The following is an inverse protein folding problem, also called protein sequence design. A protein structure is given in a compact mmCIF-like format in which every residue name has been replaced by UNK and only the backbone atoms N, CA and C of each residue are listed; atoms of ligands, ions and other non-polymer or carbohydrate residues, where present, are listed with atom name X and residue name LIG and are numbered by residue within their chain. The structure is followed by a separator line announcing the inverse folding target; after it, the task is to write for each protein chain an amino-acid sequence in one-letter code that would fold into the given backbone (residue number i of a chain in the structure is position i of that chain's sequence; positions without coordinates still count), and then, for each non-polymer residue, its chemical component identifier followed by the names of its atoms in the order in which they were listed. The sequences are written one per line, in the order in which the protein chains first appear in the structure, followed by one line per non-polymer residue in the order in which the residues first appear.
data_IF_575492369653
#
_entry.id   IF_575492369653
#
_cell.length_a   1.000
_cell.length_b   1.000
_cell.length_c   1.000
_cell.angle_alpha   90.00
_cell.angle_beta   90.00
_cell.angle_gamma   90.00
#
_symmetry.space_group_name_H-M   'P 1'
#
loop_
_entity.id
_entity.type
_entity.pdbx_description
1 polymer ?
#
# COMPACT_ATOMS: atom_id res chain seq x y z
N UNK A 1 5.14 26.00 -11.34
CA UNK A 1 3.84 26.61 -10.13
C UNK A 1 3.45 25.65 -9.44
N UNK A 2 3.49 25.12 -8.30
CA UNK A 2 2.51 24.59 -7.63
C UNK A 2 1.41 24.80 -7.35
N UNK A 3 0.08 24.33 -7.84
CA UNK A 3 -1.45 24.96 -6.96
C UNK A 3 -1.79 23.69 -5.68
N UNK A 4 -2.57 24.29 -5.35
CA UNK A 4 -3.59 23.66 -3.70
C UNK A 4 -4.54 22.77 -4.72
N UNK A 5 -4.77 21.65 -4.77
CA UNK A 5 -5.48 20.50 -5.47
C UNK A 5 -6.27 20.32 -4.10
N UNK A 6 -7.67 20.26 -4.83
CA UNK A 6 -9.23 20.24 -3.77
C UNK A 6 -9.81 19.00 -3.96
N UNK A 7 -9.72 17.98 -5.12
CA UNK A 7 -10.25 16.96 -5.78
C UNK A 7 -8.98 16.02 -6.36
N UNK A 8 -9.26 14.81 -6.27
CA UNK A 8 -8.45 13.72 -6.64
C UNK A 8 -7.17 13.99 -5.67
N UNK A 9 -6.35 12.41 -5.72
CA UNK A 9 -5.27 12.18 -5.27
C UNK A 9 -4.43 13.31 -5.85
N UNK A 10 -3.46 14.08 -4.92
CA UNK A 10 -2.31 14.79 -5.10
C UNK A 10 -0.96 14.47 -5.76
N UNK A 11 -0.30 15.20 -6.70
CA UNK A 11 0.68 14.61 -7.44
C UNK A 11 1.87 15.76 -6.83
N UNK A 12 3.08 15.12 -6.15
CA UNK A 12 3.95 15.85 -5.68
C UNK A 12 4.43 16.73 -6.89
N UNK A 13 4.20 16.63 -8.29
CA UNK A 13 5.09 17.17 -9.40
C UNK A 13 4.31 18.46 -9.99
N UNK A 14 3.32 18.42 -9.62
CA UNK A 14 2.26 19.76 -9.31
C UNK A 14 1.38 20.08 -8.67
N UNK A 15 1.37 19.70 -7.53
CA UNK A 15 0.49 20.13 -6.18
C UNK A 15 1.30 20.24 -5.02
N UNK A 16 0.20 21.06 -3.71
CA UNK A 16 1.31 21.24 -3.23
C UNK A 16 1.07 20.17 -2.02
N UNK A 17 2.15 19.58 -1.29
CA UNK A 17 1.97 18.59 -0.68
C UNK A 17 1.87 19.00 0.62
N UNK A 18 1.24 18.42 1.57
CA UNK A 18 1.71 18.20 2.78
C UNK A 18 2.22 16.72 3.45
N UNK A 19 3.01 16.74 4.62
CA UNK A 19 3.61 14.85 4.90
C UNK A 19 2.02 14.52 5.70
N UNK A 20 2.79 13.57 5.14
CA UNK A 20 1.07 12.14 4.58
C UNK A 20 1.34 10.98 5.74
N UNK A 21 2.45 11.11 6.40
CA UNK A 21 2.68 10.35 7.53
C UNK A 21 1.68 10.38 8.32
N UNK A 22 1.46 11.35 9.32
CA UNK A 22 0.54 11.64 10.14
C UNK A 22 -0.93 11.56 9.72
N UNK A 23 -1.31 11.42 9.17
CA UNK A 23 -2.64 10.61 8.56
C UNK A 23 -2.93 9.48 8.47
N UNK A 24 -1.55 8.62 8.77
CA UNK A 24 -1.50 6.84 8.80
C UNK A 24 -0.47 6.95 10.22
N UNK A 25 -1.01 6.89 11.21
CA UNK A 25 0.17 6.76 12.48
C UNK A 25 0.23 5.29 12.99
N UNK A 26 -0.38 4.47 12.15
CA UNK A 26 -0.61 3.15 12.87
C UNK A 26 0.09 1.95 11.68
N UNK A 27 0.13 3.01 10.38
CA UNK A 27 0.23 2.32 9.00
C UNK A 27 1.27 0.96 9.04
N UNK A 28 2.53 2.00 9.85
CA UNK A 28 3.96 1.42 9.62
C UNK A 28 4.04 0.02 10.49
N UNK A 29 3.07 0.11 12.11
CA UNK A 29 3.41 -0.83 13.06
C UNK A 29 2.54 -1.92 12.52
N UNK A 30 1.53 -1.92 11.82
CA UNK A 30 0.84 -2.55 11.32
C UNK A 30 1.36 -3.37 10.11
N UNK A 31 2.25 -2.97 9.03
CA UNK A 31 3.08 -3.69 8.10
C UNK A 31 3.92 -4.34 8.93
N UNK A 32 4.47 -3.67 9.87
CA UNK A 32 5.48 -4.31 10.27
C UNK A 32 5.18 -6.16 11.03
N UNK A 33 4.00 -5.68 11.45
CA UNK A 33 3.21 -6.56 12.58
C UNK A 33 2.59 -8.14 10.99
N UNK A 34 2.59 -7.86 10.20
CA UNK A 34 2.22 -8.47 8.46
C UNK A 34 0.75 -8.52 8.58
N UNK A 35 -0.02 -7.11 9.32
CA UNK A 35 -1.65 -7.04 9.87
C UNK A 35 -2.55 -6.40 8.53
N UNK A 36 -3.79 -6.68 8.14
CA UNK A 36 -4.43 -5.81 7.44
C UNK A 36 -4.99 -4.31 8.24
N UNK A 37 -5.32 -3.67 7.82
CA UNK A 37 -5.79 -2.23 8.19
C UNK A 37 -6.43 -1.63 7.07
N UNK A 38 -7.81 -1.01 7.68
CA UNK A 38 -8.58 0.33 6.89
C UNK A 38 -8.47 1.47 7.49
N UNK A 39 -8.65 1.84 6.00
CA UNK A 39 -8.38 3.77 6.68
C UNK A 39 -9.70 4.22 6.19
N UNK A 40 -10.12 4.58 7.48
CA UNK A 40 -11.58 5.40 7.65
C UNK A 40 -11.22 6.73 7.59
N UNK A 41 -12.43 7.55 7.08
CA UNK A 41 -11.86 8.91 7.02
C UNK A 41 -13.40 9.42 5.66
N UNK A 42 -13.27 10.97 6.05
CA UNK A 42 -14.57 11.71 5.34
C UNK A 42 -13.92 11.35 3.88
N UNK A 43 -15.16 12.13 2.63
CA UNK A 43 -14.61 12.35 1.47
C UNK A 43 -13.66 13.22 1.15
N UNK A 44 -12.03 13.34 -0.22
CA UNK A 44 -11.41 13.88 -0.18
C UNK A 44 -10.65 14.05 1.08
N UNK A 45 -10.64 13.49 2.08
CA UNK A 45 -9.78 13.71 3.43
C UNK A 45 -8.13 12.93 3.05
N UNK A 46 -7.89 13.01 2.10
CA UNK A 46 -6.29 12.57 1.12
C UNK A 46 -6.22 11.11 1.82
N UNK A 47 -6.63 10.86 1.77
CA UNK A 47 -6.65 8.74 1.87
C UNK A 47 -5.81 8.04 0.90
N UNK A 48 -6.58 8.66 -0.62
CA UNK A 48 -5.69 8.06 -1.78
C UNK A 48 -4.31 8.88 -1.62
N UNK A 49 -4.06 9.81 -1.20
CA UNK A 49 -3.17 9.96 -1.87
C UNK A 49 -2.13 9.51 -0.65
N UNK A 50 -2.13 9.33 0.53
CA UNK A 50 -1.93 9.05 1.74
C UNK A 50 -1.26 7.79 1.18
N UNK A 51 -1.95 7.00 0.98
CA UNK A 51 -1.54 5.33 0.65
C UNK A 51 -0.76 5.46 -0.34
N UNK A 52 -1.04 6.44 -1.44
CA UNK A 52 -0.33 6.32 -2.70
C UNK A 52 1.56 6.88 -2.30
N UNK A 53 1.85 7.38 -0.97
CA UNK A 53 2.44 7.98 -0.51
C UNK A 53 3.31 7.16 0.45
N UNK A 54 2.61 6.21 1.04
CA UNK A 54 3.13 5.00 1.51
C UNK A 54 3.78 3.93 0.72
N UNK A 55 3.31 3.54 -0.11
CA UNK A 55 3.92 3.01 -1.07
C UNK A 55 5.15 2.91 -1.83
N UNK A 56 5.05 4.52 -2.40
CA UNK A 56 6.24 4.72 -2.56
C UNK A 56 7.49 4.61 -1.68
N UNK A 57 7.33 5.45 -0.66
CA UNK A 57 8.13 5.03 0.67
C UNK A 57 8.15 3.83 0.76
N UNK A 58 7.76 2.61 0.96
CA UNK A 58 8.15 1.52 1.52
C UNK A 58 8.78 0.75 0.09
N UNK A 59 8.56 0.98 -1.40
CA UNK A 59 9.05 0.49 -2.71
C UNK A 59 10.32 1.75 -2.25
N UNK A 60 10.79 2.91 -2.38
CA UNK A 60 11.81 3.34 -1.88
C UNK A 60 13.18 2.63 -1.10
N UNK A 61 12.18 2.01 0.09
CA UNK A 61 13.13 1.51 1.19
C UNK A 61 13.43 -0.03 1.17
N UNK A 62 13.18 -0.71 -0.18
CA UNK A 62 13.52 -1.78 -1.15
C UNK A 62 13.27 -3.05 -0.02
N UNK A 63 12.80 -2.96 0.99
CA UNK A 63 12.22 -4.24 2.07
C UNK A 63 11.35 -4.65 1.71
N UNK A 64 10.06 -4.36 1.48
CA UNK A 64 8.81 -4.68 0.58
C UNK A 64 8.83 -4.25 -0.54
N UNK A 65 7.99 -5.12 -1.31
CA UNK A 65 7.21 -4.87 -2.46
C UNK A 65 6.01 -4.40 -2.79
N UNK A 66 5.74 -2.67 -2.11
CA UNK A 66 4.35 -2.04 -2.77
C UNK A 66 3.68 -2.22 -3.68
N UNK A 67 2.24 -2.44 -3.70
CA UNK A 67 1.82 -2.31 -4.79
C UNK A 67 0.38 -1.40 -4.50
N UNK A 68 -0.16 -0.51 -5.13
CA UNK A 68 -1.07 0.48 -4.95
C UNK A 68 -1.94 0.04 -6.31
N UNK A 69 -3.19 0.25 -6.37
CA UNK A 69 -4.25 0.02 -7.18
C UNK A 69 -5.71 -0.24 -6.46
N UNK A 70 -6.57 0.69 -7.75
CA UNK A 70 -7.95 0.76 -7.22
C UNK A 70 -8.96 -0.54 -7.82
N UNK A 71 -9.88 -0.42 -6.71
CA UNK A 71 -10.45 -1.81 -7.03
C UNK A 71 -12.19 -0.68 -7.20
N UNK A 72 -12.17 0.10 -8.17
CA UNK A 72 -13.45 0.75 -7.57
C UNK A 72 -14.40 0.11 -8.60
N UNK A 73 -13.79 -0.52 -9.87
CA UNK A 73 -15.03 -1.20 -11.03
C UNK A 73 -15.40 -2.28 -10.83
N UNK A 74 -14.75 -2.64 -9.62
CA UNK A 74 -14.44 -4.04 -8.90
C UNK A 74 -16.48 -4.51 -8.29
N UNK A 75 -16.93 -3.48 -8.22
CA UNK A 75 -18.29 -3.37 -7.72
C UNK A 75 -18.88 -3.87 -8.72
N UNK A 76 -18.77 -3.86 -9.85
CA UNK A 76 -20.02 -4.18 -11.13
C UNK A 76 -19.66 -5.71 -11.20
N UNK A 77 -18.59 -5.90 -10.32
CA UNK A 77 -18.34 -7.59 -10.99
C UNK A 77 -19.30 -8.63 -10.00
N UNK A 78 -19.24 -7.60 -9.07
CA UNK A 78 -20.06 -8.78 -7.47
C UNK A 78 -19.47 -10.27 -7.38
N UNK A 79 -20.00 -10.90 -7.37
CA UNK A 79 -19.31 -12.66 -7.02
C UNK A 79 -18.53 -13.04 -8.16
N UNK A 80 -18.32 -12.03 -8.92
CA UNK A 80 -17.67 -12.67 -10.30
C UNK A 80 -16.03 -13.68 -9.75
N UNK A 81 -15.68 -14.68 -9.79
CA UNK A 81 -14.74 -15.22 -9.34
C UNK A 81 -13.49 -15.39 -10.29
N UNK A 82 -13.52 -15.46 -11.67
CA UNK A 82 -12.91 -14.86 -12.40
C UNK A 82 -12.29 -13.79 -12.67
N UNK A 83 -13.13 -12.40 -12.28
CA UNK A 83 -12.50 -10.78 -11.84
C UNK A 83 -11.56 -11.23 -10.59
N UNK A 84 -12.23 -11.62 -9.67
CA UNK A 84 -11.21 -11.82 -8.35
C UNK A 84 -9.74 -12.81 -8.76
N UNK A 85 -9.77 -13.73 -10.03
CA UNK A 85 -8.44 -14.35 -10.25
C UNK A 85 -7.86 -13.79 -10.86
N UNK A 86 -8.26 -12.80 -11.93
CA UNK A 86 -7.48 -11.69 -13.17
C UNK A 86 -7.38 -10.10 -12.27
N UNK A 87 -7.95 -9.85 -10.79
CA UNK A 87 -7.30 -8.88 -10.04
C UNK A 87 -5.98 -9.58 -9.18
N UNK A 88 -5.96 -10.80 -8.59
CA UNK A 88 -4.78 -11.37 -8.08
C UNK A 88 -3.70 -11.74 -8.98
N UNK A 89 -3.70 -12.13 -9.94
CA UNK A 89 -2.90 -12.23 -11.16
C UNK A 89 -2.12 -10.92 -11.87
N UNK A 90 -2.53 -10.00 -11.70
CA UNK A 90 -2.92 -8.29 -11.92
C UNK A 90 -1.65 -8.46 -10.78
N UNK A 91 -2.31 -8.24 -9.56
CA UNK A 91 -1.56 -7.69 -8.25
C UNK A 91 -0.16 -8.62 -8.16
N UNK A 92 -0.13 -9.80 -8.94
CA UNK A 92 1.56 -10.95 -8.49
C UNK A 92 2.15 -10.05 -9.33
N UNK A 93 1.58 -9.87 -10.95
CA UNK A 93 2.21 -9.64 -12.03
C UNK A 93 3.16 -8.21 -11.59
N UNK A 94 2.00 -6.80 -11.43
CA UNK A 94 2.70 -5.27 -10.97
C UNK A 94 3.74 -6.06 -9.55
N UNK A 95 3.91 -6.64 -8.74
CA UNK A 95 4.77 -7.18 -7.39
C UNK A 95 6.04 -7.62 -7.90
N UNK A 96 5.77 -8.36 -8.99
CA UNK A 96 6.79 -8.96 -9.78
C UNK A 96 7.95 -7.73 -10.79
N UNK A 97 7.53 -6.89 -10.97
CA UNK A 97 7.21 -6.00 -12.33
C UNK A 97 8.45 -4.98 -10.86
N UNK A 98 7.14 -4.22 -9.66
CA UNK A 98 8.29 -3.35 -8.84
C UNK A 98 9.74 -4.60 -8.16
N UNK A 99 10.03 -5.46 -7.65
CA UNK A 99 10.65 -6.28 -7.45
C UNK A 99 11.87 -6.34 -8.60
N UNK A 100 11.71 -6.46 -9.75
CA UNK A 100 12.64 -6.20 -10.54
C UNK A 100 13.31 -4.99 -10.78
N UNK A 101 12.15 -4.01 -11.13
CA UNK A 101 12.90 -2.22 -11.18
C UNK A 101 13.87 -2.24 -9.97
N UNK A 102 13.38 -2.49 -9.00
CA UNK A 102 14.13 -2.43 -7.31
C UNK A 102 15.40 -3.20 -6.86
N UNK A 103 16.19 -3.70 -7.95
CA UNK A 103 17.54 -3.65 -7.16
C UNK A 103 18.49 -3.16 -7.73
N UNK A 104 19.16 -2.46 -7.13
CA UNK A 104 20.49 -2.98 -6.49
C UNK A 104 21.39 -3.27 -5.07
N UNK A 105 21.50 -3.94 -4.77
CA UNK A 105 22.37 -4.22 -3.64
C UNK A 105 21.28 -4.88 -2.69
N UNK A 106 21.82 -5.89 -2.55
CA UNK A 106 22.05 -6.81 -1.02
C UNK A 106 21.82 -6.10 0.33
N UNK A 107 21.28 -6.85 1.04
CA UNK A 107 21.59 -7.52 2.66
C UNK A 107 21.34 -6.31 3.31
N UNK A 108 20.29 -6.38 4.76
CA UNK A 108 20.48 -7.03 5.75
C UNK A 108 19.01 -7.40 6.47
N UNK A 109 19.60 -8.41 7.70
CA UNK A 109 18.78 -9.30 7.75
C UNK A 109 17.40 -9.04 8.53
N UNK A 110 16.08 -9.78 7.89
CA UNK A 110 14.68 -9.73 8.53
C UNK A 110 14.77 -9.43 9.84
N UNK A 111 14.19 -9.10 10.70
CA UNK A 111 14.01 -9.45 12.10
C UNK A 111 13.35 -10.82 12.40
N UNK A 112 13.59 -11.56 13.01
CA UNK A 112 13.39 -12.80 13.12
C UNK A 112 12.01 -13.05 13.26
N UNK A 113 11.65 -14.25 12.80
CA UNK A 113 10.02 -14.63 12.79
C UNK A 113 9.90 -14.73 14.20
N UNK A 114 9.12 -13.95 14.74
CA UNK A 114 8.82 -14.26 16.11
C UNK A 114 8.06 -15.33 15.74
N UNK A 115 8.01 -16.65 16.81
CA UNK A 115 6.98 -17.47 16.44
C UNK A 115 6.00 -17.54 16.86
N UNK A 116 4.93 -18.13 16.22
CA UNK A 116 3.18 -18.48 16.35
C UNK A 116 3.05 -18.63 17.62
N UNK A 117 2.68 -18.49 18.61
CA UNK A 117 2.15 -19.07 19.93
C UNK A 117 1.04 -19.78 19.42
N UNK A 118 1.17 -21.67 19.67
CA UNK A 118 0.11 -22.47 19.09
C UNK A 118 -1.41 -21.80 19.94
N UNK A 119 -1.93 -21.59 18.87
CA UNK A 119 -3.64 -21.65 20.03
C UNK A 119 -3.30 -22.55 21.23
N UNK A 120 -3.86 -22.64 22.52
CA UNK A 120 -4.46 -23.76 23.07
C UNK A 120 -5.67 -23.24 23.48
N UNK A 121 -6.90 -24.07 23.11
CA UNK A 121 -8.39 -24.39 23.79
C UNK A 121 -8.21 -23.86 24.90
N UNK A 122 -9.34 -23.65 25.29
CA UNK A 122 -10.40 -24.75 26.49
C UNK A 122 -11.60 -24.69 25.22
#
# INVERSE_FOLDING_TARGET
MGYFNTAGPCDPALHYMLPTEPLLPYARELIEMERYFVVHGPRQSGKTTALRALARTLNAEGRVAAVWLSCENGKVAGDDVGWGESLVSAVRSAGRAVCAAGSPGSRSAGPARSGRPAAGSP
#
